data_IF_058708586153
#
_entry.id   IF_058708586153
#
_cell.length_a   1.000
_cell.length_b   1.000
_cell.length_c   1.000
_cell.angle_alpha   90.00
_cell.angle_beta   90.00
_cell.angle_gamma   90.00
#
_symmetry.space_group_name_H-M   'P 1'
#
loop_
_entity.id
_entity.type
_entity.pdbx_description
1 polymer ?
#
# COMPACT_ATOMS: atom_id res chain seq x y z
N UNK A 1 34.61 -71.15 1.81
CA UNK A 1 32.98 -70.50 1.78
C UNK A 1 33.23 -69.09 1.98
N UNK A 2 33.04 -67.86 1.95
CA UNK A 2 32.80 -66.66 2.23
C UNK A 2 31.81 -66.23 3.02
N UNK A 3 32.02 -66.33 4.31
CA UNK A 3 30.47 -65.79 4.91
C UNK A 3 30.65 -64.25 5.04
N UNK A 4 29.52 -64.03 3.93
CA UNK A 4 29.34 -62.45 3.70
C UNK A 4 28.18 -62.20 5.14
N UNK A 5 28.46 -60.71 6.27
CA UNK A 5 28.15 -60.49 7.01
C UNK A 5 27.59 -59.39 6.90
N UNK A 6 25.85 -59.92 7.29
CA UNK A 6 24.42 -59.31 7.36
C UNK A 6 24.51 -58.27 7.75
N UNK A 7 24.84 -57.03 7.05
CA UNK A 7 24.88 -55.49 7.76
C UNK A 7 23.49 -54.91 8.59
N UNK A 8 23.47 -54.72 9.85
CA UNK A 8 22.27 -54.79 10.32
C UNK A 8 21.92 -52.59 10.08
N UNK A 9 20.68 -52.85 9.66
CA UNK A 9 20.44 -51.78 9.67
C UNK A 9 19.20 -51.04 10.91
N UNK A 10 19.60 -50.01 11.57
CA UNK A 10 18.72 -49.82 12.83
C UNK A 10 17.81 -48.81 12.37
N UNK A 11 16.20 -49.67 12.93
CA UNK A 11 15.69 -48.71 12.22
C UNK A 11 14.82 -47.78 13.89
N UNK A 12 14.19 -46.82 13.37
CA UNK A 12 13.55 -46.00 14.41
C UNK A 12 12.45 -46.67 14.80
N UNK A 13 12.67 -46.54 16.44
CA UNK A 13 11.21 -46.73 17.26
C UNK A 13 10.10 -45.91 16.89
N UNK A 14 8.66 -46.52 17.10
CA UNK A 14 7.56 -46.11 17.56
C UNK A 14 7.23 -45.00 18.07
N UNK A 15 8.45 -45.12 19.72
CA UNK A 15 8.38 -44.34 20.91
C UNK A 15 9.24 -42.78 20.81
N UNK A 16 10.12 -43.59 19.61
CA UNK A 16 11.29 -42.45 19.41
C UNK A 16 9.80 -41.10 18.10
N UNK A 17 9.38 -41.71 17.31
CA UNK A 17 8.71 -41.04 16.38
C UNK A 17 7.88 -40.39 17.79
N UNK A 18 7.01 -41.00 18.19
CA UNK A 18 6.26 -40.65 19.32
C UNK A 18 6.54 -39.67 19.74
N UNK A 19 7.72 -39.27 20.44
CA UNK A 19 8.50 -38.04 21.48
C UNK A 19 8.77 -37.19 20.60
N UNK A 20 8.82 -36.89 19.12
CA UNK A 20 9.79 -36.33 18.12
C UNK A 20 8.65 -35.31 17.84
N UNK A 21 7.38 -35.45 17.11
CA UNK A 21 6.07 -34.67 17.28
C UNK A 21 5.61 -34.75 18.23
N UNK A 22 5.22 -35.10 19.36
CA UNK A 22 5.38 -33.79 20.74
C UNK A 22 6.14 -33.06 20.89
N UNK A 23 7.15 -33.07 20.63
CA UNK A 23 8.29 -32.23 21.21
C UNK A 23 8.04 -30.66 19.92
N UNK A 24 7.62 -31.64 18.67
CA UNK A 24 7.74 -30.36 17.17
C UNK A 24 6.20 -29.78 17.29
N UNK A 25 5.08 -30.08 18.09
CA UNK A 25 3.52 -29.85 18.49
C UNK A 25 3.95 -28.98 19.72
N UNK A 26 4.46 -28.95 20.18
CA UNK A 26 5.19 -27.92 21.31
C UNK A 26 5.62 -26.18 21.03
N UNK A 27 6.76 -26.97 20.40
CA UNK A 27 7.94 -25.62 19.81
C UNK A 27 6.88 -25.34 18.95
N UNK A 28 6.54 -25.84 17.98
CA UNK A 28 5.37 -25.26 17.00
C UNK A 28 4.27 -24.12 17.53
N UNK A 29 3.69 -24.48 18.59
CA UNK A 29 2.91 -23.58 19.58
C UNK A 29 3.55 -22.35 20.05
N UNK A 30 4.19 -22.77 20.64
CA UNK A 30 5.77 -21.62 21.39
C UNK A 30 5.77 -20.54 20.70
N UNK A 31 6.25 -20.88 18.58
CA UNK A 31 6.84 -19.65 18.00
C UNK A 31 5.37 -18.87 17.21
N UNK A 32 4.79 -19.61 17.09
CA UNK A 32 3.10 -18.99 16.81
C UNK A 32 2.85 -17.44 17.63
N UNK A 33 2.51 -18.55 18.96
CA UNK A 33 2.65 -17.00 19.88
C UNK A 33 3.79 -16.12 19.84
N UNK A 34 4.90 -16.08 19.91
CA UNK A 34 5.80 -15.27 19.38
C UNK A 34 5.68 -14.60 18.00
N UNK A 35 5.54 -15.07 17.49
CA UNK A 35 5.88 -14.45 15.72
C UNK A 35 4.37 -14.04 15.39
N UNK A 36 3.44 -13.08 15.73
CA UNK A 36 2.36 -12.85 14.97
C UNK A 36 2.11 -13.51 13.91
N UNK A 37 2.15 -14.03 12.93
CA UNK A 37 2.34 -14.28 11.52
C UNK A 37 1.17 -13.26 10.62
N UNK A 38 0.17 -13.02 10.94
CA UNK A 38 -0.80 -11.99 10.22
C UNK A 38 -0.30 -10.72 11.11
N UNK A 39 0.84 -9.89 11.73
CA UNK A 39 1.21 -8.94 11.55
C UNK A 39 2.22 -8.65 10.66
N UNK A 40 3.23 -9.94 10.87
CA UNK A 40 3.71 -9.85 9.76
C UNK A 40 3.60 -9.62 8.21
N UNK A 41 2.19 -10.50 7.72
CA UNK A 41 2.08 -10.19 6.56
C UNK A 41 1.57 -8.44 6.38
N UNK A 42 0.66 -8.02 7.31
CA UNK A 42 0.08 -6.39 7.33
C UNK A 42 1.17 -5.69 7.16
N UNK A 43 2.26 -6.02 7.78
CA UNK A 43 3.57 -4.84 7.54
C UNK A 43 4.13 -5.18 6.38
N UNK A 44 4.38 -6.23 5.84
CA UNK A 44 4.27 -6.67 4.34
C UNK A 44 3.15 -5.75 3.31
N UNK A 45 1.88 -5.42 3.55
CA UNK A 45 1.38 -4.91 2.38
C UNK A 45 1.97 -3.48 2.96
N UNK A 46 1.74 -2.91 4.51
CA UNK A 46 2.19 -1.83 4.68
C UNK A 46 3.04 -1.35 3.77
N UNK A 47 4.55 -2.03 3.90
CA UNK A 47 5.87 -1.90 2.99
C UNK A 47 5.82 -1.54 1.73
N UNK A 48 4.50 -2.29 1.07
CA UNK A 48 4.25 -1.72 -0.07
C UNK A 48 3.44 -0.88 -0.47
N UNK A 49 2.22 -0.28 0.31
CA UNK A 49 1.56 1.19 0.26
C UNK A 49 2.46 2.14 0.75
N UNK A 50 2.58 2.16 1.82
CA UNK A 50 3.96 3.36 2.28
C UNK A 50 4.90 3.62 0.67
N UNK A 51 5.63 2.51 -0.04
CA UNK A 51 6.15 2.02 -1.33
C UNK A 51 5.91 3.50 -2.15
N UNK A 52 4.70 2.76 -3.06
CA UNK A 52 3.79 3.39 -3.63
C UNK A 52 3.05 4.82 -3.80
N UNK A 53 2.90 5.24 -2.35
CA UNK A 53 2.68 6.66 -1.85
C UNK A 53 3.61 7.22 -2.19
N UNK A 54 4.83 6.84 -1.40
CA UNK A 54 6.06 7.45 -2.09
C UNK A 54 6.48 7.96 -3.44
N UNK A 55 6.64 7.14 -4.20
CA UNK A 55 6.72 6.93 -5.65
C UNK A 55 5.92 7.85 -6.05
N UNK A 56 4.48 8.01 -5.51
CA UNK A 56 3.06 8.83 -6.57
C UNK A 56 3.26 9.93 -6.09
N UNK A 57 4.05 10.20 -4.65
CA UNK A 57 4.21 11.93 -4.23
C UNK A 57 5.34 12.20 -5.18
N UNK A 58 6.23 11.70 -5.50
CA UNK A 58 7.68 12.00 -5.89
C UNK A 58 7.06 11.99 -7.72
N UNK A 59 6.18 11.59 -8.04
CA UNK A 59 5.76 11.45 -9.87
C UNK A 59 4.82 13.04 -9.62
N UNK A 60 3.50 12.97 -8.95
CA UNK A 60 2.92 14.25 -8.79
C UNK A 60 3.64 15.19 -8.56
N UNK A 61 4.74 15.71 -8.22
CA UNK A 61 5.49 16.78 -7.26
C UNK A 61 6.15 17.23 -8.97
N UNK A 62 6.85 16.26 -9.10
CA UNK A 62 7.39 16.06 -10.98
C UNK A 62 6.69 16.92 -11.82
N UNK A 63 5.33 16.06 -12.07
CA UNK A 63 4.01 16.27 -12.73
C UNK A 63 4.19 17.89 -12.26
N UNK A 64 3.57 18.66 -11.52
CA UNK A 64 2.82 19.49 -10.82
C UNK A 64 4.51 20.84 -11.07
N UNK A 65 5.57 20.42 -11.45
CA UNK A 65 6.51 21.00 -11.34
C UNK A 65 7.36 21.31 -12.70
N UNK A 66 6.68 20.49 -13.55
CA UNK A 66 7.35 20.44 -14.86
C UNK A 66 6.23 20.79 -15.97
N UNK A 67 5.09 21.10 -15.28
CA UNK A 67 3.67 21.79 -16.50
C UNK A 67 3.79 22.65 -16.29
N UNK A 68 3.33 23.58 -17.53
CA UNK A 68 2.99 24.73 -17.71
C UNK A 68 1.91 25.65 -18.21
N UNK A 69 0.71 23.99 -17.77
CA UNK A 69 -0.73 23.87 -18.05
C UNK A 69 -1.62 24.27 -16.45
N UNK A 70 -2.35 25.23 -16.36
CA UNK A 70 -3.09 25.38 -15.55
C UNK A 70 -3.63 24.16 -14.13
N UNK A 71 -3.41 25.03 -13.30
CA UNK A 71 -3.41 23.92 -11.77
C UNK A 71 -4.82 22.61 -12.33
N UNK A 72 -5.67 23.09 -12.74
CA UNK A 72 -6.82 22.11 -13.16
C UNK A 72 -6.20 21.06 -14.43
N UNK A 73 -5.72 21.32 -14.94
CA UNK A 73 -5.23 20.69 -16.00
C UNK A 73 -4.05 19.66 -15.94
N UNK A 74 -3.26 20.10 -14.65
CA UNK A 74 -2.63 19.05 -14.05
C UNK A 74 -2.74 17.96 -13.16
N UNK A 75 -4.15 18.55 -12.19
CA UNK A 75 -4.18 17.85 -10.83
C UNK A 75 -5.71 17.06 -11.45
N UNK A 76 -6.62 17.50 -12.11
CA UNK A 76 -7.77 17.41 -12.49
C UNK A 76 -7.96 17.27 -13.87
N UNK A 77 -6.99 16.33 -14.88
CA UNK A 77 -7.08 16.37 -15.81
C UNK A 77 -8.19 15.96 -16.48
N UNK A 78 -9.05 16.03 -17.65
CA UNK A 78 -10.20 15.69 -17.87
C UNK A 78 -11.61 16.23 -16.98
N UNK A 79 -11.46 16.63 -16.02
CA UNK A 79 -12.60 17.07 -15.11
C UNK A 79 -13.07 18.18 -15.26
N UNK A 80 -14.29 18.02 -15.65
CA UNK A 80 -15.10 19.79 -15.16
C UNK A 80 -15.33 20.74 -13.98
N UNK A 81 -14.94 19.63 -13.26
CA UNK A 81 -15.08 21.02 -11.41
C UNK A 81 -13.63 21.09 -11.49
N UNK A 82 -13.66 22.13 -11.00
CA UNK A 82 -12.27 22.48 -10.41
C UNK A 82 -11.66 21.73 -8.62
N UNK A 83 -12.26 20.54 -8.06
CA UNK A 83 -12.31 19.56 -7.29
C UNK A 83 -12.46 18.24 -8.19
N UNK A 84 -11.49 17.48 -7.74
CA UNK A 84 -11.69 15.82 -8.73
C UNK A 84 -11.22 14.63 -7.02
N UNK A 85 -11.83 14.13 -7.38
CA UNK A 85 -11.49 12.56 -6.62
C UNK A 85 -11.93 11.27 -7.35
N UNK A 86 -11.04 10.21 -7.15
CA UNK A 86 -11.24 8.95 -7.07
C UNK A 86 -10.38 7.90 -6.59
N UNK A 87 -10.93 6.80 -6.74
CA UNK A 87 -10.54 5.45 -5.52
C UNK A 87 -10.04 4.66 -6.28
N UNK A 88 -8.94 3.70 -5.76
CA UNK A 88 -8.09 2.58 -6.87
C UNK A 88 -8.79 1.32 -6.43
N UNK A 89 -10.07 1.26 -5.92
CA UNK A 89 -10.60 0.22 -5.76
C UNK A 89 -11.90 0.02 -6.73
N UNK A 90 -11.97 1.12 -7.09
CA UNK A 90 -13.08 1.24 -8.29
C UNK A 90 -13.00 2.04 -9.51
N UNK A 91 -11.92 3.01 -9.54
CA UNK A 91 -11.62 3.44 -10.86
C UNK A 91 -10.42 2.90 -11.81
N UNK A 92 -9.84 3.03 -13.41
CA UNK A 92 -8.36 2.31 -13.68
C UNK A 92 -7.85 2.73 -13.23
N UNK A 93 -6.77 2.11 -13.30
CA UNK A 93 -4.92 2.35 -13.31
C UNK A 93 -4.34 2.66 -14.42
N UNK A 94 -5.20 3.20 -15.05
CA UNK A 94 -4.40 4.07 -16.40
C UNK A 94 -3.85 5.13 -15.70
N UNK A 95 -2.93 5.32 -15.91
CA UNK A 95 -1.89 6.59 -15.45
C UNK A 95 -1.99 7.95 -16.27
N UNK A 96 -2.74 8.16 -17.32
CA UNK A 96 -3.01 8.73 -17.85
C UNK A 96 -3.78 10.03 -18.04
N UNK A 97 -4.12 10.43 -16.64
CA UNK A 97 -4.85 10.88 -15.89
C UNK A 97 -6.62 10.73 -15.99
N UNK A 98 -6.88 9.84 -16.92
CA UNK A 98 -7.82 8.81 -16.87
C UNK A 98 -8.93 7.84 -15.52
N UNK A 99 -7.56 7.45 -14.79
CA UNK A 99 -7.32 6.80 -14.06
C UNK A 99 -7.87 7.52 -12.47
N UNK A 100 -7.48 6.49 -11.22
CA UNK A 100 -8.01 6.76 -9.70
C UNK A 100 -7.07 8.11 -9.41
N UNK A 101 -5.92 8.52 -10.28
CA UNK A 101 -4.81 9.42 -9.88
C UNK A 101 -5.59 10.43 -11.37
N UNK A 102 -5.74 11.47 -11.00
CA UNK A 102 -6.14 12.15 -12.09
C UNK A 102 -5.37 13.35 -12.76
N UNK A 103 -3.81 12.90 -12.86
CA UNK A 103 -2.56 13.23 -12.94
C UNK A 103 -2.10 12.47 -14.19
N UNK A 104 -1.61 13.16 -15.02
CA UNK A 104 -1.14 12.44 -16.46
C UNK A 104 0.38 12.16 -15.60
N UNK A 105 0.71 11.00 -15.09
CA UNK A 105 2.36 10.17 -15.30
C UNK A 105 2.94 9.82 -15.84
N UNK A 106 2.00 9.16 -16.93
CA UNK A 106 2.58 8.06 -18.31
C UNK A 106 3.56 9.02 -19.19
N UNK A 107 3.81 10.44 -19.14
CA UNK A 107 4.37 10.96 -20.04
C UNK A 107 5.96 11.71 -19.31
N UNK A 108 5.59 11.15 -17.86
CA UNK A 108 7.09 11.70 -17.36
C UNK A 108 8.16 11.18 -17.31
N UNK A 109 9.67 11.69 -17.74
CA UNK A 109 10.59 11.24 -18.12
C UNK A 109 11.30 10.81 -17.13
N UNK A 110 11.22 11.07 -15.90
CA UNK A 110 11.79 11.62 -14.70
C UNK A 110 11.17 10.24 -13.95
N UNK A 111 9.67 9.74 -13.86
CA UNK A 111 9.70 8.98 -12.81
C UNK A 111 8.19 8.14 -13.39
N UNK A 112 8.13 7.07 -14.63
CA UNK A 112 7.23 6.65 -15.19
C UNK A 112 6.35 5.66 -14.47
N UNK A 113 4.96 6.10 -14.63
CA UNK A 113 4.52 5.31 -13.23
C UNK A 113 3.32 4.54 -14.44
N UNK A 114 3.44 3.82 -15.27
CA UNK A 114 3.17 3.19 -16.37
C UNK A 114 1.40 2.72 -16.60
N UNK A 115 1.15 1.98 -15.02
CA UNK A 115 0.35 1.67 -14.35
C UNK A 115 -0.23 1.87 -12.99
N UNK A 116 -1.23 2.29 -12.50
CA UNK A 116 -1.50 3.17 -10.84
C UNK A 116 -1.07 1.78 -10.11
N UNK A 117 -0.36 2.09 -9.13
CA UNK A 117 -0.23 0.75 -8.07
C UNK A 117 -2.01 1.08 -7.46
N UNK A 118 -2.02 0.26 -7.03
CA UNK A 118 -3.29 -0.34 -5.75
C UNK A 118 -2.85 -1.48 -4.45
N UNK A 119 -3.96 -0.50 -3.77
CA UNK A 119 -3.51 -1.50 -2.13
C UNK A 119 -3.39 -3.02 -2.64
N UNK A 120 -2.54 -3.65 -1.56
CA UNK A 120 -2.14 -5.07 -2.23
C UNK A 120 -3.65 -5.90 -1.78
N UNK A 121 -4.61 -5.37 -0.60
CA UNK A 121 -6.14 -6.16 -0.86
C UNK A 121 -7.08 -5.35 -1.70
N UNK A 122 -6.66 -3.88 -2.09
CA UNK A 122 -8.10 -3.09 -2.61
C UNK A 122 -9.63 -3.61 -3.10
N UNK A 123 -9.65 -3.51 -1.54
CA UNK A 123 -10.87 -3.97 -1.40
C UNK A 123 -12.12 -2.37 -0.82
N UNK A 124 -13.24 -2.42 0.23
CA UNK A 124 -13.89 -1.86 0.66
C UNK A 124 -13.13 -0.59 1.95
N UNK A 125 -12.26 -1.82 2.62
CA UNK A 125 -11.53 -0.89 3.66
C UNK A 125 -10.08 -0.51 3.61
N UNK A 126 -9.58 -1.41 2.59
CA UNK A 126 -8.17 -1.06 2.15
C UNK A 126 -8.37 -0.43 0.52
N UNK A 127 -7.73 0.72 -0.03
CA UNK A 127 -7.76 1.35 -0.92
C UNK A 127 -6.90 2.61 -1.08
N UNK A 128 -6.68 3.21 -1.78
CA UNK A 128 -6.12 4.81 -2.38
C UNK A 128 -6.97 5.15 -2.26
N UNK A 129 -6.99 6.44 -1.94
CA UNK A 129 -7.62 7.91 -2.45
C UNK A 129 -7.12 8.99 -2.82
N UNK A 130 -7.76 9.08 -4.13
CA UNK A 130 -7.18 10.60 -4.91
C UNK A 130 -7.93 11.67 -4.42
N UNK A 131 -7.36 12.71 -4.27
CA UNK A 131 -8.50 14.11 -3.74
C UNK A 131 -7.14 15.43 -4.28
N UNK A 132 -7.66 16.39 -5.27
CA UNK A 132 -7.32 17.46 -5.18
C UNK A 132 -8.35 18.33 -5.30
N UNK A 133 -8.23 19.67 -5.01
CA UNK A 133 -8.76 21.22 -5.06
C UNK A 133 -7.61 21.90 -6.10
N UNK A 134 -8.10 22.09 -7.20
CA UNK A 134 -7.62 23.51 -7.69
C UNK A 134 -8.11 24.63 -7.90
N UNK A 135 -9.06 24.99 -6.98
CA UNK A 135 -9.81 26.51 -6.62
C UNK A 135 -8.87 27.42 -6.42
N UNK A 136 -9.17 28.42 -6.78
CA UNK A 136 -9.12 29.65 -6.03
C UNK A 136 -7.32 30.30 -7.03
N UNK A 137 -6.69 29.56 -7.71
CA UNK A 137 -5.82 29.49 -8.53
C UNK A 137 -4.53 28.81 -7.53
N UNK A 138 -4.50 27.86 -6.64
CA UNK A 138 -4.05 27.07 -6.14
C UNK A 138 -3.47 25.63 -6.64
N UNK A 139 -2.94 24.73 -6.50
CA UNK A 139 -2.83 23.77 -6.92
C UNK A 139 -3.06 22.24 -5.37
N UNK A 140 -3.81 22.12 -5.08
CA UNK A 140 -3.64 21.45 -3.86
C UNK A 140 -4.34 19.88 -4.25
N UNK A 141 -3.06 18.73 -3.78
CA UNK A 141 -3.79 17.43 -3.80
C UNK A 141 -3.41 16.99 -2.69
N UNK A 142 -3.90 15.47 -2.50
CA UNK A 142 -3.91 14.20 -0.91
C UNK A 142 -4.46 13.39 -1.97
N UNK A 143 -3.14 12.33 -1.29
CA UNK A 143 -3.29 10.20 -1.44
C UNK A 143 -3.23 10.08 -0.23
N UNK A 144 -3.92 9.43 0.31
CA UNK A 144 -4.48 8.79 1.57
C UNK A 144 -4.70 7.43 1.85
N UNK A 145 -4.48 6.68 2.66
CA UNK A 145 -4.70 4.85 2.97
C UNK A 145 -4.25 4.58 4.25
N UNK A 146 -5.30 3.80 4.44
CA UNK A 146 -5.51 2.96 6.01
C UNK A 146 -4.27 1.79 5.84
N UNK A 147 -3.62 2.20 6.97
CA UNK A 147 -2.66 1.23 7.09
C UNK A 147 -3.00 0.13 8.35
N UNK A 148 -2.19 -1.21 8.01
CA UNK A 148 -3.13 -2.03 8.89
C UNK A 148 -2.26 -2.56 10.22
N UNK A 149 -0.91 -1.90 10.37
CA UNK A 149 0.00 -3.44 11.13
C UNK A 149 -0.15 -2.13 12.30
N UNK A 150 -0.01 -3.12 13.35
CA UNK A 150 0.25 -2.31 15.01
C UNK A 150 0.95 -0.95 14.79
N UNK A 151 2.40 -1.83 14.34
CA UNK A 151 3.40 -1.03 14.22
C UNK A 151 3.95 0.24 12.95
N UNK A 152 2.95 0.40 12.02
CA UNK A 152 2.42 1.09 10.82
C UNK A 152 1.56 2.20 11.38
N UNK A 153 0.53 1.94 11.88
CA UNK A 153 -0.63 2.68 12.86
C UNK A 153 -0.12 4.18 13.13
N UNK A 154 0.88 4.47 14.10
CA UNK A 154 1.52 5.37 14.19
C UNK A 154 2.19 6.56 13.44
N UNK A 155 2.22 6.12 12.67
CA UNK A 155 2.19 7.12 10.99
C UNK A 155 1.19 7.64 11.08
N UNK A 156 -0.05 7.19 10.93
CA UNK A 156 -1.04 7.97 10.38
C UNK A 156 -1.07 9.16 11.63
N UNK A 157 -1.13 8.50 12.68
CA UNK A 157 -0.81 10.36 13.73
C UNK A 157 0.43 11.17 13.59
N UNK A 158 1.30 10.73 12.54
CA UNK A 158 2.23 11.86 12.49
C UNK A 158 2.91 12.44 11.16
N UNK A 159 2.13 12.20 10.15
CA UNK A 159 2.44 12.53 8.97
C UNK A 159 1.69 13.69 8.57
N UNK A 160 1.55 14.48 9.43
CA UNK A 160 1.07 15.69 9.75
C UNK A 160 -0.46 16.35 8.64
N UNK A 161 -1.65 15.30 8.66
CA UNK A 161 -2.60 15.44 8.11
C UNK A 161 -3.70 15.85 9.15
N UNK A 162 -4.71 15.56 8.83
CA UNK A 162 -5.91 15.81 9.65
C UNK A 162 -6.87 14.54 10.08
N UNK A 163 -6.61 13.58 9.05
CA UNK A 163 -7.24 12.09 10.13
C UNK A 163 -6.53 11.27 10.35
N UNK A 164 -6.56 11.18 11.93
CA UNK A 164 -5.53 10.04 12.34
C UNK A 164 -5.43 8.38 12.19
N UNK A 165 -6.60 8.81 11.45
CA UNK A 165 -6.80 6.71 11.19
C UNK A 165 -6.35 7.06 9.49
N UNK A 166 -5.57 7.84 9.10
CA UNK A 166 -5.16 7.84 7.75
C UNK A 166 -3.71 8.37 7.12
N UNK A 167 -3.08 7.22 6.43
CA UNK A 167 -1.49 7.78 6.37
C UNK A 167 -1.85 8.64 5.11
N UNK A 168 -1.64 10.16 5.29
CA UNK A 168 -1.72 11.34 4.55
C UNK A 168 -0.84 11.70 3.31
N UNK A 169 -0.30 11.74 2.45
CA UNK A 169 1.02 12.19 1.54
C UNK A 169 0.39 13.50 0.62
N UNK A 170 0.83 14.69 0.11
CA UNK A 170 0.44 15.34 -0.86
C UNK A 170 1.11 16.82 -0.29
N UNK A 171 0.04 18.06 -1.26
CA UNK A 171 0.69 19.57 -0.94
C UNK A 171 -0.47 20.18 0.39
N UNK A 172 -1.49 19.08 0.58
CA UNK A 172 -2.78 19.61 1.60
C UNK A 172 -3.14 18.32 1.99
N UNK A 173 -2.82 17.98 3.41
CA UNK A 173 -3.40 17.06 4.27
C UNK A 173 -4.79 17.23 4.47
N UNK A 174 -5.67 18.15 4.24
CA UNK A 174 -6.95 18.09 4.51
C UNK A 174 -7.95 18.42 3.57
N UNK A 175 -7.49 17.23 2.43
CA UNK A 175 -8.62 17.53 0.99
C UNK A 175 -9.75 16.44 1.86
N UNK A 176 -9.51 15.44 2.50
CA UNK A 176 -10.13 14.16 2.60
C UNK A 176 -11.65 15.02 2.66
N UNK A 177 -11.82 16.26 4.06
CA UNK A 177 -12.77 16.65 4.11
C UNK A 177 -13.76 17.79 3.57
N UNK A 178 -12.39 18.68 3.02
CA UNK A 178 -12.91 19.88 2.22
C UNK A 178 -13.69 18.92 0.75
N UNK A 179 -13.16 18.52 0.28
CA UNK A 179 -13.35 17.77 -1.41
C UNK A 179 -14.88 16.81 -1.92
N UNK A 180 -15.59 16.70 -2.35
CA UNK A 180 -16.47 16.03 -2.77
C UNK A 180 -15.86 14.57 -3.20
N UNK A 181 -16.52 13.48 -2.81
CA UNK A 181 -15.78 12.25 -2.76
C UNK A 181 -15.04 11.68 -3.03
N UNK A 182 -14.08 12.49 -1.53
CA UNK A 182 -12.73 12.08 -0.70
C UNK A 182 -12.75 11.63 0.32
N UNK A 183 -14.07 11.30 0.92
CA UNK A 183 -14.63 10.43 1.91
C UNK A 183 -14.09 8.86 1.77
N UNK A 184 -13.33 8.07 2.46
CA UNK A 184 -12.74 7.08 2.59
C UNK A 184 -13.89 5.92 2.25
#
# INVERSE_FOLDING_TARGET
MKKTALKKTNGFTLVELLVVIAIIAILAAVVVLIINPLELTRRGRDSARLTDLANLQQAINVAVQESTDSAQEVLCKGEAAATCAAKSNVASRVANGSGWVKVDLSTQQAVSVPTLPVDPSNGGTYHYVYCADTSGGGAKWEIFAELESAQQLPKEGTDGGNDNAKYEIGSDLTLDASVSGCAY
#
